data_IF_511986221284
#
_entry.id   IF_511986221284
#
_cell.length_a   1.000
_cell.length_b   1.000
_cell.length_c   1.000
_cell.angle_alpha   90.00
_cell.angle_beta   90.00
_cell.angle_gamma   90.00
#
_symmetry.space_group_name_H-M   'P 1'
#
loop_
_entity.id
_entity.type
_entity.pdbx_description
1 polymer ?
#
# COMPACT_ATOMS: atom_id res chain seq x y z
N UNK A 1 -11.19 -23.87 -12.42
CA UNK A 1 -11.25 -23.37 -10.36
C UNK A 1 -10.56 -22.13 -10.87
N UNK A 2 -10.96 -20.89 -10.17
CA UNK A 2 -10.11 -19.86 -10.29
C UNK A 2 -8.89 -20.26 -9.28
N UNK A 3 -7.46 -19.95 -9.94
CA UNK A 3 -6.28 -20.27 -8.96
C UNK A 3 -6.44 -19.33 -8.15
N UNK A 4 -5.48 -19.45 -6.73
CA UNK A 4 -5.52 -18.84 -6.09
C UNK A 4 -4.37 -18.13 -6.36
N UNK A 5 -5.04 -16.15 -6.09
CA UNK A 5 -4.11 -14.94 -6.49
C UNK A 5 -2.89 -15.15 -5.64
N UNK A 6 -1.72 -14.86 -6.61
CA UNK A 6 -0.62 -14.43 -5.62
C UNK A 6 -0.51 -13.29 -4.76
N UNK A 7 0.31 -13.29 -3.80
CA UNK A 7 0.44 -11.75 -3.37
C UNK A 7 0.41 -10.42 -4.11
N UNK A 8 0.81 -10.23 -4.99
CA UNK A 8 0.95 -9.07 -5.76
C UNK A 8 -0.32 -9.06 -6.56
N UNK A 9 -0.95 -10.27 -7.23
CA UNK A 9 -2.22 -9.99 -7.56
C UNK A 9 -2.82 -9.58 -6.68
N UNK A 10 -2.96 -10.49 -5.45
CA UNK A 10 -3.83 -10.21 -4.49
C UNK A 10 -3.90 -8.56 -3.58
N UNK A 11 -2.75 -8.05 -3.44
CA UNK A 11 -2.59 -6.79 -3.50
C UNK A 11 -3.33 -5.54 -4.14
N UNK A 12 -2.26 -5.88 -5.41
CA UNK A 12 -3.13 -5.07 -6.33
C UNK A 12 -4.98 -4.79 -6.51
N UNK A 13 -5.25 -6.46 -6.41
CA UNK A 13 -6.93 -6.40 -6.44
C UNK A 13 -7.45 -5.24 -5.60
N UNK A 14 -6.67 -5.88 -4.35
CA UNK A 14 -7.13 -5.45 -2.87
C UNK A 14 -7.20 -3.22 -3.31
N UNK A 15 -6.30 -3.21 -3.51
CA UNK A 15 -5.59 -1.90 -4.07
C UNK A 15 -7.18 -0.86 -4.79
N UNK A 16 -7.84 -1.87 -5.87
CA UNK A 16 -8.43 -1.31 -6.92
C UNK A 16 -10.08 -1.36 -6.23
N UNK A 17 -9.94 -2.63 -5.73
CA UNK A 17 -11.39 -3.34 -5.34
C UNK A 17 -12.04 -2.35 -3.50
N UNK A 18 -10.63 -1.91 -3.16
CA UNK A 18 -11.34 -1.83 -1.44
C UNK A 18 -10.93 0.28 -1.17
N UNK A 19 -10.56 0.79 -2.50
CA UNK A 19 -10.55 2.03 -2.40
C UNK A 19 -11.54 2.61 -2.53
N UNK A 20 -12.11 4.11 -1.86
CA UNK A 20 -13.22 4.76 -2.19
C UNK A 20 -13.14 5.50 -3.04
N UNK A 21 -14.11 5.64 -3.68
CA UNK A 21 -14.44 6.49 -5.02
C UNK A 21 -13.77 7.74 -4.35
N UNK A 22 -13.02 8.32 -6.21
CA UNK A 22 -12.06 9.46 -5.95
C UNK A 22 -10.62 8.93 -5.45
N UNK A 23 -10.58 7.91 -4.68
CA UNK A 23 -9.18 7.35 -3.77
C UNK A 23 -8.11 6.63 -4.61
N UNK A 24 -6.98 7.00 -5.06
CA UNK A 24 -5.93 5.98 -5.90
C UNK A 24 -5.32 5.03 -4.59
N UNK A 25 -5.90 4.70 -3.76
CA UNK A 25 -5.36 3.48 -2.46
C UNK A 25 -5.76 3.42 -1.51
N UNK A 26 -5.67 2.59 -0.96
CA UNK A 26 -6.08 2.11 0.57
C UNK A 26 -5.24 2.54 1.79
N UNK A 27 -5.88 2.18 2.91
CA UNK A 27 -5.16 2.12 4.02
C UNK A 27 -5.69 0.80 4.74
N UNK A 28 -3.97 0.19 5.36
CA UNK A 28 -3.63 -0.96 5.53
C UNK A 28 -5.12 -1.46 6.71
N UNK A 29 -5.22 -1.00 7.48
CA UNK A 29 -6.08 -1.00 8.33
C UNK A 29 -7.67 -0.73 8.14
N UNK A 30 -7.69 0.60 7.73
CA UNK A 30 -9.52 1.22 7.62
C UNK A 30 -9.84 0.40 6.25
N UNK A 31 -9.19 -0.21 5.32
CA UNK A 31 -9.67 -0.98 4.30
C UNK A 31 -10.39 -2.25 5.03
N UNK A 32 -9.98 -2.87 6.10
CA UNK A 32 -9.77 -4.41 6.22
C UNK A 32 -9.04 -5.01 5.50
N UNK A 33 -7.91 -4.20 5.23
CA UNK A 33 -7.13 -5.18 4.09
C UNK A 33 -6.45 -6.12 5.08
N UNK A 34 -5.82 -5.61 5.98
CA UNK A 34 -4.73 -6.68 6.59
C UNK A 34 -5.48 -7.87 7.82
N UNK A 35 -6.77 -8.01 7.56
CA UNK A 35 -7.45 -9.22 8.09
C UNK A 35 -7.83 -9.87 7.15
N UNK A 36 -8.09 -8.71 5.93
CA UNK A 36 -8.56 -10.21 4.23
C UNK A 36 -7.19 -10.42 3.77
N UNK A 37 -6.03 -10.04 3.78
CA UNK A 37 -4.91 -10.69 3.95
C UNK A 37 -4.52 -11.94 4.38
N UNK A 38 -4.45 -11.54 5.94
CA UNK A 38 -4.42 -12.88 6.83
C UNK A 38 -5.35 -14.17 6.78
N UNK A 39 -6.46 -13.56 6.43
CA UNK A 39 -7.52 -15.00 6.18
C UNK A 39 -7.42 -15.51 4.88
N UNK A 40 -6.99 -14.87 3.67
CA UNK A 40 -6.82 -15.45 2.26
C UNK A 40 -5.11 -16.25 2.54
N UNK A 41 -4.51 -15.64 2.76
CA UNK A 41 -3.00 -16.18 3.06
C UNK A 41 -2.50 -16.88 4.56
N UNK A 42 -3.81 -17.66 5.00
CA UNK A 42 -3.17 -18.54 6.41
C UNK A 42 -2.54 -18.17 7.34
N UNK A 43 -2.84 -16.67 7.72
CA UNK A 43 -1.88 -15.79 8.74
C UNK A 43 -0.57 -15.87 8.17
N UNK A 44 -0.16 -15.60 7.14
CA UNK A 44 1.11 -14.46 7.14
C UNK A 44 1.00 -13.04 6.83
N UNK A 45 2.13 -12.81 7.36
CA UNK A 45 1.79 -11.30 7.35
C UNK A 45 1.86 -10.00 6.61
N UNK A 46 1.53 -9.83 6.94
CA UNK A 46 1.00 -8.48 5.52
C UNK A 46 2.14 -7.62 5.55
N UNK A 47 2.53 -7.38 6.59
CA UNK A 47 4.02 -6.21 6.79
C UNK A 47 5.11 -6.65 5.78
N UNK A 48 5.49 -7.81 6.02
CA UNK A 48 6.13 -8.48 5.54
C UNK A 48 6.10 -8.82 3.98
N UNK A 49 5.09 -9.15 3.78
CA UNK A 49 5.04 -9.18 2.50
C UNK A 49 4.84 -7.73 1.65
N UNK A 50 3.71 -7.05 1.99
CA UNK A 50 3.99 -5.38 1.38
C UNK A 50 5.22 -5.08 1.08
N UNK A 51 5.95 -4.79 2.58
CA UNK A 51 7.34 -4.10 2.45
C UNK A 51 7.94 -4.74 1.09
N UNK A 52 7.62 -6.14 1.22
CA UNK A 52 9.36 -6.90 0.20
C UNK A 52 8.39 -5.88 -0.99
N UNK A 53 7.39 -6.44 -1.39
CA UNK A 53 6.60 -6.20 -2.89
C UNK A 53 6.70 -4.49 -3.14
N UNK A 54 7.53 -3.57 -2.37
CA UNK A 54 7.31 -2.73 -2.20
C UNK A 54 8.93 -2.15 -2.66
N UNK A 55 9.86 -2.81 -1.99
CA UNK A 55 11.02 -2.98 -2.27
C UNK A 55 11.72 -3.32 -3.75
N UNK A 56 10.46 -4.27 -4.52
CA UNK A 56 10.39 -4.75 -5.76
C UNK A 56 9.76 -3.85 -6.63
N UNK A 57 9.23 -2.46 -6.23
CA UNK A 57 8.49 -1.29 -7.14
C UNK A 57 7.27 -1.52 -7.82
N UNK A 58 6.44 -3.35 -6.65
CA UNK A 58 5.78 -3.59 -7.59
C UNK A 58 4.05 -2.80 -6.81
N UNK A 59 4.02 -2.49 -5.53
CA UNK A 59 3.61 -1.50 -5.26
C UNK A 59 4.43 -0.34 -4.86
N UNK A 60 3.42 0.82 -3.84
CA UNK A 60 3.71 2.22 -3.56
C UNK A 60 3.13 1.93 -1.81
N UNK A 61 4.40 1.77 -1.03
CA UNK A 61 3.68 2.26 1.04
C UNK A 61 4.01 3.65 0.88
N UNK A 62 2.76 4.72 1.54
CA UNK A 62 3.19 5.79 2.44
C UNK A 62 2.95 5.68 3.68
N UNK A 63 3.50 5.86 4.85
CA UNK A 63 3.43 6.44 6.04
C UNK A 63 2.61 7.11 6.50
N UNK A 64 1.36 6.69 7.03
CA UNK A 64 0.14 7.99 7.80
C UNK A 64 0.19 7.58 9.26
N UNK A 65 -0.67 8.13 9.90
CA UNK A 65 -1.29 8.27 11.13
C UNK A 65 -2.21 6.67 11.13
N UNK A 66 -1.24 6.17 12.00
CA UNK A 66 -2.44 4.92 12.50
C UNK A 66 -2.06 3.18 11.42
N UNK A 67 -1.05 3.57 10.62
CA UNK A 67 -0.95 2.46 9.29
C UNK A 67 0.05 3.02 8.33
N UNK A 68 -0.47 2.35 7.38
CA UNK A 68 0.56 2.92 6.06
C UNK A 68 -1.21 2.84 4.44
N UNK A 69 -0.55 3.88 3.73
CA UNK A 69 -1.00 3.48 2.59
C UNK A 69 -0.77 2.68 1.46
N UNK A 70 -1.28 1.85 1.05
CA UNK A 70 -1.04 0.94 -0.26
C UNK A 70 -1.81 1.74 -1.59
N UNK A 71 -0.89 1.70 -2.71
CA UNK A 71 -0.55 2.37 -3.67
C UNK A 71 -0.34 1.42 -5.35
N UNK A 72 -1.27 1.70 -6.34
CA UNK A 72 -0.41 1.13 -7.83
C UNK A 72 0.67 2.15 -7.93
N UNK A 73 2.06 1.32 -8.46
CA UNK A 73 3.17 2.18 -8.54
C UNK A 73 2.92 3.56 -9.12
N UNK A 74 1.55 3.23 -10.24
CA UNK A 74 1.56 4.52 -11.20
C UNK A 74 0.55 5.43 -10.44
N UNK A 75 0.11 5.27 -9.54
CA UNK A 75 -1.14 6.25 -9.16
C UNK A 75 -0.95 6.45 -7.93
N UNK A 76 0.53 6.13 -7.17
CA UNK A 76 0.72 6.57 -6.19
C UNK A 76 0.60 8.46 -6.30
N UNK A 77 0.78 8.92 -5.15
CA UNK A 77 0.56 10.50 -5.29
C UNK A 77 2.31 11.00 -5.39
N UNK A 78 2.41 11.67 -6.34
CA UNK A 78 4.33 11.87 -6.37
C UNK A 78 4.14 13.17 -5.00
N UNK A 79 4.75 13.00 -4.16
CA UNK A 79 5.07 14.24 -3.15
C UNK A 79 5.99 14.98 -4.21
N UNK A 80 5.71 16.21 -4.41
CA UNK A 80 6.33 17.37 -3.87
C UNK A 80 8.06 17.12 -3.23
N UNK A 81 8.88 17.72 -3.88
CA UNK A 81 10.46 16.43 -3.04
C UNK A 81 9.81 17.14 -1.37
N UNK A 82 9.52 16.36 -0.44
CA UNK A 82 9.47 16.34 1.10
C UNK A 82 10.90 17.12 1.59
N UNK A 83 11.53 16.17 0.98
CA UNK A 83 12.90 16.61 1.52
C UNK A 83 13.69 18.01 1.22
N UNK A 84 13.23 18.63 -0.05
CA UNK A 84 13.96 19.77 -0.22
C UNK A 84 12.56 21.07 0.47
N UNK A 85 11.72 20.48 0.90
CA UNK A 85 10.58 21.13 1.66
C UNK A 85 10.73 21.01 3.16
N UNK A 86 11.75 19.84 3.51
CA UNK A 86 11.68 20.02 4.77
C UNK A 86 12.71 20.36 5.09
N UNK A 87 13.98 20.52 4.70
CA UNK A 87 14.73 21.25 4.42
C UNK A 87 14.90 23.00 4.25
N UNK A 88 14.13 23.40 3.22
CA UNK A 88 13.77 24.63 3.40
C UNK A 88 13.38 25.29 4.76
N UNK A 89 12.12 24.11 5.31
CA UNK A 89 11.77 24.68 6.69
C UNK A 89 12.88 24.85 7.99
N UNK A 90 13.79 23.65 7.93
CA UNK A 90 14.94 23.22 8.65
C UNK A 90 15.95 24.77 8.61
N UNK A 91 15.53 25.50 7.53
CA UNK A 91 17.09 26.68 7.12
C UNK A 91 17.99 26.11 6.29
N UNK A 92 17.67 24.64 5.81
CA UNK A 92 19.30 24.14 5.31
C UNK A 92 19.19 24.14 3.69
#
# INVERSE_FOLDING_TARGET
>A
MAEKLNHEEFIKKAIVSLRKEGYKGIHTVYSGFNTAFKKYFDGEDPIKVTNQLATEGKIVIRPVKGGVMLYLPEEAPKTANAGDEALKKMGL
#
